data_IF_188046254023
#
_entry.id   IF_188046254023
#
_cell.length_a   1.000
_cell.length_b   1.000
_cell.length_c   1.000
_cell.angle_alpha   90.00
_cell.angle_beta   90.00
_cell.angle_gamma   90.00
#
_symmetry.space_group_name_H-M   'P 1'
#
loop_
_entity.id
_entity.type
_entity.pdbx_description
1 polymer ?
#
# COMPACT_ATOMS: atom_id res chain seq x y z
N UNK A 1 46.51 53.71 -14.86
CA UNK A 1 45.73 52.73 -15.72
C UNK A 1 44.48 52.68 -15.03
N UNK A 2 43.30 52.96 -15.72
CA UNK A 2 42.02 53.12 -15.85
C UNK A 2 41.22 51.99 -14.62
N UNK A 3 40.11 52.05 -14.69
CA UNK A 3 38.86 52.80 -13.99
C UNK A 3 38.21 52.12 -13.52
N UNK A 4 37.14 52.88 -12.20
CA UNK A 4 35.73 52.96 -12.05
C UNK A 4 34.81 52.11 -11.35
N UNK A 5 34.78 52.52 -10.40
CA UNK A 5 32.95 52.38 -10.11
C UNK A 5 32.26 52.74 -10.61
N UNK A 6 30.88 52.03 -10.25
CA UNK A 6 29.81 53.06 -10.20
C UNK A 6 28.71 52.67 -9.16
N UNK A 7 27.68 52.99 -7.96
CA UNK A 7 26.19 52.21 -7.45
C UNK A 7 25.28 53.83 -8.05
N UNK A 8 24.29 53.69 -8.62
CA UNK A 8 22.68 54.37 -8.52
C UNK A 8 21.85 53.36 -8.84
N UNK A 9 20.64 53.54 -8.63
CA UNK A 9 19.63 54.70 -8.12
C UNK A 9 18.32 54.67 -8.55
N UNK A 10 17.51 54.70 -7.50
CA UNK A 10 15.76 54.92 -8.26
C UNK A 10 15.62 55.98 -9.20
N UNK A 11 14.55 56.02 -10.17
CA UNK A 11 13.96 56.72 -10.64
C UNK A 11 12.99 56.45 -12.01
N UNK A 12 11.69 57.08 -11.59
CA UNK A 12 10.74 56.92 -12.77
C UNK A 12 11.07 58.34 -13.98
N UNK A 13 10.20 57.76 -15.71
CA UNK A 13 9.96 58.80 -15.77
C UNK A 13 8.38 58.33 -17.26
N UNK A 14 7.93 58.90 -16.86
CA UNK A 14 6.37 58.98 -17.76
C UNK A 14 6.81 59.27 -19.14
N UNK A 15 6.08 59.03 -20.26
CA UNK A 15 5.46 60.04 -21.08
C UNK A 15 4.99 59.23 -22.90
N UNK A 16 3.57 59.03 -22.87
CA UNK A 16 2.55 59.29 -24.08
C UNK A 16 3.32 58.38 -25.09
N UNK A 17 3.01 57.95 -26.26
CA UNK A 17 1.46 57.65 -27.34
C UNK A 17 1.38 57.25 -28.35
N UNK A 18 0.80 56.16 -28.52
CA UNK A 18 0.45 56.19 -30.33
C UNK A 18 1.63 55.96 -31.40
N UNK A 19 1.35 55.31 -32.20
CA UNK A 19 0.60 54.69 -33.58
C UNK A 19 1.13 54.05 -34.40
N UNK A 20 1.02 52.29 -34.86
CA UNK A 20 -0.40 51.88 -35.63
C UNK A 20 0.06 50.98 -35.96
N UNK A 21 -0.50 50.28 -36.61
CA UNK A 21 -1.29 49.24 -37.67
C UNK A 21 -2.21 48.44 -37.71
N UNK A 22 -2.88 48.79 -38.63
CA UNK A 22 -4.33 48.19 -39.36
C UNK A 22 -3.24 47.37 -40.63
N UNK A 23 -3.77 46.36 -41.38
CA UNK A 23 -5.01 45.18 -41.04
C UNK A 23 -5.21 44.51 -42.08
N UNK A 24 -5.61 43.06 -41.95
CA UNK A 24 -6.21 42.45 -43.23
C UNK A 24 -6.90 41.66 -42.77
N UNK A 25 -8.11 41.41 -42.94
CA UNK A 25 -9.29 40.12 -43.29
C UNK A 25 -9.15 39.06 -44.17
N UNK A 26 -9.44 37.76 -44.41
CA UNK A 26 -10.66 36.98 -44.14
C UNK A 26 -10.51 35.86 -44.08
N UNK A 27 -11.76 35.01 -43.34
CA UNK A 27 -12.89 34.18 -43.81
C UNK A 27 -12.27 32.91 -44.10
N UNK A 28 -13.32 31.58 -43.35
CA UNK A 28 -13.97 30.68 -43.96
C UNK A 28 -13.99 29.44 -42.64
N UNK A 29 -14.97 29.47 -42.19
CA UNK A 29 -16.28 28.40 -42.27
C UNK A 29 -15.78 26.32 -42.41
N UNK A 30 -15.97 26.08 -41.18
CA UNK A 30 -17.53 25.10 -40.58
C UNK A 30 -17.93 24.76 -39.44
N UNK A 31 -18.68 24.66 -38.69
CA UNK A 31 -19.08 23.59 -38.43
C UNK A 31 -19.36 23.82 -36.44
N UNK A 32 -21.22 23.80 -36.23
CA UNK A 32 -21.35 24.04 -34.92
C UNK A 32 -22.67 22.87 -34.85
N UNK A 33 -23.56 22.55 -33.43
CA UNK A 33 -22.75 22.26 -32.03
C UNK A 33 -23.45 21.36 -31.41
N UNK A 34 -24.22 21.06 -30.16
CA UNK A 34 -24.17 21.81 -28.79
C UNK A 34 -24.08 21.07 -27.87
N UNK A 35 -23.27 21.90 -26.43
CA UNK A 35 -23.72 21.85 -24.84
C UNK A 35 -23.11 20.49 -24.24
N UNK A 36 -22.01 20.90 -23.50
CA UNK A 36 -22.47 20.84 -21.50
C UNK A 36 -21.15 21.87 -21.42
N UNK A 37 -22.26 22.71 -20.18
CA UNK A 37 -21.41 23.71 -19.05
C UNK A 37 -20.52 23.28 -18.22
N UNK A 38 -19.21 22.92 -18.49
CA UNK A 38 -18.41 22.81 -17.60
C UNK A 38 -17.70 24.35 -17.49
N UNK A 39 -18.27 24.44 -16.00
CA UNK A 39 -17.74 25.67 -15.23
C UNK A 39 -16.16 25.24 -15.06
N UNK A 40 -15.39 25.86 -15.50
CA UNK A 40 -13.94 26.24 -15.52
C UNK A 40 -13.81 27.03 -14.67
N UNK A 41 -13.39 27.27 -13.02
CA UNK A 41 -13.50 28.22 -12.55
C UNK A 41 -11.84 28.50 -13.34
N UNK A 42 -11.97 29.74 -13.74
CA UNK A 42 -10.55 30.69 -14.44
C UNK A 42 -9.86 30.91 -13.44
N UNK A 43 -8.83 30.20 -12.92
CA UNK A 43 -7.64 29.79 -12.03
C UNK A 43 -6.54 30.73 -13.10
N UNK A 44 -5.93 31.75 -12.91
CA UNK A 44 -4.69 31.96 -13.77
C UNK A 44 -3.52 31.57 -13.04
N UNK A 45 -2.76 30.59 -13.69
CA UNK A 45 -1.61 30.10 -13.24
C UNK A 45 -0.48 30.67 -14.09
N UNK A 46 0.54 31.18 -13.39
CA UNK A 46 2.04 31.63 -14.71
C UNK A 46 2.72 30.07 -14.18
N UNK A 47 2.44 28.67 -15.51
CA UNK A 47 3.71 28.01 -14.82
C UNK A 47 3.32 27.00 -16.68
N UNK A 48 4.49 25.96 -16.85
CA UNK A 48 4.08 24.94 -18.38
C UNK A 48 2.58 24.53 -17.83
N UNK A 49 2.21 24.14 -19.17
CA UNK A 49 0.99 23.10 -18.88
C UNK A 49 1.45 21.53 -17.98
N UNK A 50 2.36 20.80 -18.27
CA UNK A 50 2.98 20.00 -18.12
C UNK A 50 3.13 19.94 -16.42
N UNK A 51 3.37 20.36 -15.83
CA UNK A 51 3.76 20.96 -14.43
C UNK A 51 2.40 20.84 -13.61
N UNK A 52 0.90 21.55 -14.16
CA UNK A 52 0.02 21.64 -13.93
C UNK A 52 -0.77 20.38 -13.63
N UNK A 53 -0.61 19.34 -14.78
CA UNK A 53 -1.31 18.11 -14.54
C UNK A 53 -0.91 17.35 -13.44
N UNK A 54 0.42 17.45 -13.56
CA UNK A 54 1.00 16.46 -12.36
C UNK A 54 1.04 17.09 -10.70
N UNK A 55 0.71 18.21 -10.87
CA UNK A 55 0.36 19.05 -9.15
C UNK A 55 -1.12 18.74 -9.19
N UNK A 56 -2.31 18.37 -9.85
CA UNK A 56 -3.36 18.36 -10.04
C UNK A 56 -3.46 16.84 -9.78
N UNK A 57 -3.19 16.24 -10.27
CA UNK A 57 -3.27 14.49 -10.57
C UNK A 57 -2.48 14.17 -8.70
N UNK A 58 -1.62 14.73 -8.35
CA UNK A 58 -0.88 14.70 -6.98
C UNK A 58 -2.23 14.60 -6.01
N UNK A 59 -2.31 15.49 -6.12
CA UNK A 59 -3.65 16.34 -5.30
C UNK A 59 -4.87 15.52 -4.89
N UNK A 60 -5.21 15.10 -6.29
CA UNK A 60 -6.49 13.96 -6.14
C UNK A 60 -5.85 12.43 -6.19
N UNK A 61 -4.72 12.24 -6.59
CA UNK A 61 -4.31 10.55 -5.90
C UNK A 61 -3.86 10.67 -4.62
N UNK A 62 -4.17 11.61 -3.45
CA UNK A 62 -3.67 11.46 -2.26
C UNK A 62 -2.46 11.11 -1.98
N UNK A 63 -1.00 11.14 -2.90
CA UNK A 63 0.21 10.98 -2.66
C UNK A 63 1.05 11.87 -2.20
N UNK A 64 0.70 12.97 -1.08
CA UNK A 64 1.32 14.17 -0.73
C UNK A 64 2.20 13.16 0.98
N UNK A 65 3.54 12.98 1.01
CA UNK A 65 4.27 13.30 1.86
C UNK A 65 4.57 14.52 2.53
N UNK A 66 4.14 14.37 3.67
CA UNK A 66 4.58 15.63 4.73
C UNK A 66 5.30 16.95 4.62
N UNK A 67 6.83 16.44 3.50
CA UNK A 67 7.54 17.19 3.53
C UNK A 67 7.12 18.02 2.35
N UNK A 68 6.33 18.20 1.66
CA UNK A 68 5.81 19.32 0.07
C UNK A 68 4.89 20.02 0.69
N UNK A 69 4.32 20.17 2.34
CA UNK A 69 3.23 20.82 2.86
C UNK A 69 3.72 22.43 2.71
N UNK A 70 4.87 22.81 2.68
CA UNK A 70 5.43 24.06 2.86
C UNK A 70 5.49 24.87 1.53
N UNK A 71 5.32 24.06 0.26
CA UNK A 71 5.32 24.67 -1.16
C UNK A 71 3.59 25.13 -1.27
N UNK A 72 2.92 24.52 -1.11
CA UNK A 72 1.17 24.58 -1.25
C UNK A 72 0.87 25.54 -0.22
N UNK A 73 1.66 25.95 0.49
CA UNK A 73 1.09 26.95 1.52
C UNK A 73 1.22 28.71 0.67
N UNK A 74 2.03 28.08 0.10
CA UNK A 74 2.26 29.50 -1.18
C UNK A 74 1.72 30.04 -2.11
N UNK A 75 0.85 29.04 -2.55
CA UNK A 75 0.66 29.43 -3.74
C UNK A 75 -0.99 28.72 -3.83
N UNK A 76 -2.34 29.55 -4.12
CA UNK A 76 -3.42 29.73 -4.44
C UNK A 76 -4.27 29.47 -3.50
N UNK A 77 -5.15 30.36 -3.55
CA UNK A 77 -6.84 30.38 -4.01
C UNK A 77 -6.89 31.74 -3.66
N UNK A 78 -7.42 32.38 -4.36
CA UNK A 78 -8.62 33.95 -4.37
C UNK A 78 -9.50 33.37 -5.33
N UNK A 79 -10.51 33.61 -4.80
CA UNK A 79 -12.38 33.29 -5.57
C UNK A 79 -12.97 34.48 -6.39
N UNK A 80 -13.85 34.43 -7.06
CA UNK A 80 -13.64 35.79 -7.91
C UNK A 80 -14.48 36.82 -7.05
N UNK A 81 -14.91 37.13 -5.56
CA UNK A 81 -15.43 37.71 -4.57
C UNK A 81 -14.23 38.32 -3.68
N UNK A 82 -12.99 37.49 -3.86
CA UNK A 82 -11.85 38.33 -2.88
C UNK A 82 -11.89 37.62 -1.58
N UNK A 83 -13.08 36.83 -1.68
CA UNK A 83 -12.59 35.81 -0.05
C UNK A 83 -11.29 34.71 0.00
N UNK A 84 -11.07 35.00 1.04
CA UNK A 84 -10.07 33.87 1.24
C UNK A 84 -10.67 33.12 2.29
N UNK A 85 -10.76 31.43 1.57
CA UNK A 85 -10.89 30.57 2.42
C UNK A 85 -9.63 29.40 2.73
N UNK A 86 -9.14 29.86 3.88
CA UNK A 86 -8.12 29.31 4.23
C UNK A 86 -7.55 27.74 3.52
N UNK A 87 -6.86 27.46 3.08
CA UNK A 87 -6.40 25.91 2.27
C UNK A 87 -6.77 25.14 3.94
N UNK A 88 -6.42 25.85 5.17
CA UNK A 88 -6.70 24.85 6.08
C UNK A 88 -8.14 24.40 6.68
N UNK A 89 -9.25 25.16 5.94
CA UNK A 89 -10.50 25.53 6.02
C UNK A 89 -10.95 23.81 5.02
N UNK A 90 -10.69 24.24 4.03
CA UNK A 90 -11.08 22.97 3.09
C UNK A 90 -10.40 21.68 3.61
N UNK A 91 -8.76 21.34 3.87
CA UNK A 91 -8.41 20.31 4.36
C UNK A 91 -9.21 19.95 5.96
N UNK A 92 -9.28 20.79 6.82
CA UNK A 92 -10.24 20.22 7.72
C UNK A 92 -11.71 19.62 7.68
N UNK A 93 -12.03 20.08 6.76
CA UNK A 93 -13.57 19.96 6.54
C UNK A 93 -13.84 18.66 5.72
N UNK A 94 -12.91 18.43 4.75
CA UNK A 94 -12.65 17.01 3.96
C UNK A 94 -12.20 15.50 5.11
N UNK A 95 -11.33 16.40 5.91
CA UNK A 95 -10.96 15.30 7.00
C UNK A 95 -12.08 15.16 8.25
N UNK A 96 -12.83 16.55 8.60
CA UNK A 96 -13.92 16.21 9.35
C UNK A 96 -15.25 15.09 8.33
N UNK A 97 -15.30 15.24 7.62
CA UNK A 97 -16.10 14.55 6.71
C UNK A 97 -15.53 13.17 6.16
N UNK A 98 -14.41 12.77 6.41
CA UNK A 98 -13.49 11.46 6.17
C UNK A 98 -13.68 10.63 7.82
N UNK A 99 -13.63 11.77 8.75
CA UNK A 99 -13.87 10.80 10.06
C UNK A 99 -15.41 10.76 10.47
N UNK A 100 -16.14 11.22 9.96
CA UNK A 100 -17.65 11.17 10.39
C UNK A 100 -18.31 10.17 9.65
N UNK A 101 -17.29 9.79 8.22
CA UNK A 101 -17.94 8.72 7.17
C UNK A 101 -17.24 7.26 8.22
N UNK A 102 -16.12 7.44 8.86
CA UNK A 102 -15.72 6.43 9.27
C UNK A 102 -16.52 6.14 11.06
N UNK A 103 -17.18 6.78 11.63
CA UNK A 103 -17.39 6.89 12.68
C UNK A 103 -19.03 5.79 12.25
N UNK A 104 -19.77 6.44 11.15
CA UNK A 104 -20.82 5.74 10.99
C UNK A 104 -20.19 4.47 10.48
N UNK A 105 -19.12 4.14 9.67
CA UNK A 105 -18.98 2.91 9.43
C UNK A 105 -18.62 1.81 10.97
N UNK A 106 -17.84 2.30 11.86
CA UNK A 106 -17.17 1.72 13.01
C UNK A 106 -19.18 1.50 14.04
N UNK A 107 -20.22 2.24 13.71
CA UNK A 107 -21.58 2.37 14.22
C UNK A 107 -22.35 1.07 13.72
N UNK A 108 -21.76 1.66 12.29
CA UNK A 108 -22.66 0.37 11.65
C UNK A 108 -22.37 -1.13 11.98
N UNK A 109 -20.86 -1.53 11.95
CA UNK A 109 -20.54 -2.81 12.40
C UNK A 109 -20.63 -3.32 13.58
N UNK A 110 -21.54 -1.91 14.58
CA UNK A 110 -21.90 -2.23 16.23
C UNK A 110 -20.51 -2.32 16.98
N UNK A 111 -19.73 -1.80 16.80
CA UNK A 111 -18.39 -1.58 17.35
C UNK A 111 -18.58 -0.44 18.17
N UNK A 112 -17.92 -0.02 19.57
CA UNK A 112 -17.64 0.76 20.49
C UNK A 112 -16.09 0.77 21.14
N UNK A 113 -15.63 2.59 21.88
CA UNK A 113 -14.90 2.60 21.98
C UNK A 113 -13.38 2.30 21.12
N UNK A 114 -13.49 3.47 20.31
CA UNK A 114 -13.03 2.99 19.54
C UNK A 114 -11.73 4.15 19.06
N UNK A 115 -10.38 3.57 18.68
CA UNK A 115 -8.99 4.16 18.88
C UNK A 115 -8.64 4.29 17.19
N UNK A 116 -7.99 4.60 16.78
CA UNK A 116 -7.41 4.88 15.51
C UNK A 116 -5.78 3.82 15.79
N UNK A 117 -5.30 2.81 14.77
CA UNK A 117 -4.47 2.15 14.65
C UNK A 117 -3.57 2.71 14.19
N UNK A 118 -3.93 2.87 12.93
CA UNK A 118 -3.60 3.56 11.20
C UNK A 118 -4.37 4.51 10.91
N UNK A 119 -3.88 6.19 10.60
CA UNK A 119 -4.23 6.92 10.15
C UNK A 119 -3.41 7.07 8.72
N UNK A 120 -3.94 7.03 7.46
CA UNK A 120 -2.79 7.35 6.35
C UNK A 120 -3.82 6.45 4.98
N UNK A 121 -3.75 7.04 4.42
CA UNK A 121 -3.74 6.30 2.51
C UNK A 121 -5.65 6.31 2.70
N UNK A 122 -5.82 5.21 1.60
CA UNK A 122 -7.58 4.73 1.43
C UNK A 122 -7.81 3.86 2.53
N UNK A 123 -7.36 3.01 3.54
CA UNK A 123 -7.28 2.14 4.31
C UNK A 123 -7.11 2.99 5.44
N UNK A 124 -7.80 2.77 6.24
CA UNK A 124 -8.44 3.18 7.89
C UNK A 124 -8.45 1.94 8.99
N UNK A 125 -7.90 2.17 10.07
CA UNK A 125 -7.62 1.05 10.78
C UNK A 125 -8.25 1.60 12.18
N UNK A 126 -9.04 0.85 13.09
CA UNK A 126 -9.86 0.93 13.83
C UNK A 126 -9.87 0.07 14.86
N UNK A 127 -9.20 0.27 16.03
CA UNK A 127 -9.32 -0.52 17.31
C UNK A 127 -10.88 -0.36 18.15
N UNK A 128 -11.50 -1.21 18.53
CA UNK A 128 -12.81 -0.90 19.07
C UNK A 128 -13.27 -2.16 20.08
N UNK A 129 -14.16 -2.41 20.59
CA UNK A 129 -15.10 -3.62 20.84
C UNK A 129 -16.47 -4.00 20.18
N UNK A 130 -16.45 -4.99 19.55
CA UNK A 130 -17.70 -5.72 19.42
C UNK A 130 -18.33 -6.53 19.99
N UNK A 131 -19.55 -6.30 20.39
CA UNK A 131 -20.52 -7.35 21.41
C UNK A 131 -19.39 -7.20 22.75
N UNK A 132 -18.73 -6.31 23.06
CA UNK A 132 -17.55 -6.23 24.49
C UNK A 132 -16.59 -7.13 24.09
N UNK A 133 -16.27 -7.55 23.00
CA UNK A 133 -14.64 -8.15 22.67
C UNK A 133 -14.23 -7.50 22.03
N UNK A 134 -12.50 -7.40 22.16
CA UNK A 134 -12.26 -6.60 21.07
C UNK A 134 -11.84 -6.88 19.59
N UNK A 135 -11.83 -6.06 19.08
CA UNK A 135 -12.07 -6.04 17.17
C UNK A 135 -10.96 -5.15 16.93
N UNK A 136 -11.11 -5.39 15.53
CA UNK A 136 -10.18 -4.00 14.40
C UNK A 136 -11.34 -3.94 13.49
N UNK A 137 -11.68 -2.86 13.00
CA UNK A 137 -12.57 -2.32 12.19
C UNK A 137 -11.08 -2.11 10.81
N UNK A 138 -11.73 -2.58 9.69
CA UNK A 138 -11.25 -1.91 8.54
C UNK A 138 -12.28 -1.35 7.75
N UNK A 139 -11.60 -0.04 6.87
CA UNK A 139 -12.76 0.54 6.41
C UNK A 139 -11.81 1.24 5.34
N UNK A 140 -12.19 1.35 4.46
CA UNK A 140 -11.83 1.73 2.90
C UNK A 140 -12.61 2.44 2.11
N UNK A 141 -12.24 3.82 2.35
CA UNK A 141 -12.69 4.91 1.50
C UNK A 141 -12.91 4.60 -0.24
N UNK A 142 -13.63 5.17 -0.34
CA UNK A 142 -13.67 4.79 -2.27
C UNK A 142 -13.57 6.05 -2.33
N UNK A 143 -13.12 6.14 -4.05
CA UNK A 143 -12.65 7.18 -4.40
C UNK A 143 -13.03 8.40 -5.24
N UNK A 144 -15.02 8.03 -5.58
CA UNK A 144 -15.95 8.77 -6.19
C UNK A 144 -15.91 8.13 -7.43
N UNK A 145 -15.03 7.56 -8.02
CA UNK A 145 -15.04 6.79 -9.44
C UNK A 145 -15.78 5.33 -9.42
N UNK A 146 -17.05 5.56 -9.70
CA UNK A 146 -17.61 4.47 -9.81
C UNK A 146 -17.01 2.89 -10.56
N UNK A 147 -16.26 3.28 -11.44
CA UNK A 147 -16.01 1.59 -12.01
C UNK A 147 -14.55 1.19 -11.29
N UNK A 148 -14.10 2.28 -10.71
CA UNK A 148 -13.10 1.64 -9.03
C UNK A 148 -13.50 1.52 -7.83
N UNK A 149 -14.66 2.30 -7.76
CA UNK A 149 -15.23 1.84 -6.28
C UNK A 149 -16.02 0.72 -6.58
N UNK A 150 -16.40 0.44 -7.68
CA UNK A 150 -16.91 -0.87 -7.58
C UNK A 150 -16.04 -2.26 -7.17
N UNK A 151 -15.31 -2.32 -8.13
CA UNK A 151 -13.81 -3.29 -7.68
C UNK A 151 -13.31 -3.48 -6.53
N UNK A 152 -13.08 -2.12 -5.71
CA UNK A 152 -12.92 -2.14 -4.50
C UNK A 152 -14.02 -2.67 -3.43
N UNK A 153 -15.60 -2.59 -3.43
CA UNK A 153 -16.06 -3.17 -2.94
C UNK A 153 -16.38 -4.51 -3.19
N UNK A 154 -16.29 -4.87 -4.41
CA UNK A 154 -16.30 -6.61 -4.76
C UNK A 154 -15.08 -7.27 -4.24
N UNK A 155 -13.89 -6.35 -4.25
CA UNK A 155 -12.52 -7.31 -3.48
C UNK A 155 -12.91 -6.99 -2.09
N UNK A 156 -13.15 -6.18 -1.57
CA UNK A 156 -13.70 -6.41 0.25
C UNK A 156 -14.35 -7.13 0.45
N UNK A 157 -15.47 -7.58 -0.24
CA UNK A 157 -16.57 -8.47 0.00
C UNK A 157 -16.16 -9.65 -0.15
N UNK A 158 -15.13 -10.09 -1.26
CA UNK A 158 -14.63 -11.25 -1.78
C UNK A 158 -13.44 -11.69 -0.68
N UNK A 159 -12.59 -10.75 0.34
CA UNK A 159 -11.65 -11.13 1.01
C UNK A 159 -12.36 -11.74 2.59
N UNK A 160 -13.46 -10.71 2.77
CA UNK A 160 -14.47 -11.43 4.44
C UNK A 160 -14.85 -12.60 3.47
N UNK A 161 -15.89 -13.02 2.14
CA UNK A 161 -16.39 -14.02 1.80
C UNK A 161 -14.60 -15.76 2.30
N UNK A 162 -13.66 -15.41 1.43
CA UNK A 162 -12.68 -16.20 1.72
C UNK A 162 -12.02 -16.41 3.28
N UNK A 163 -11.84 -15.51 3.73
CA UNK A 163 -11.62 -15.37 5.45
C UNK A 163 -12.43 -16.27 6.03
N UNK A 164 -13.50 -15.95 5.84
CA UNK A 164 -14.85 -16.87 6.67
C UNK A 164 -14.72 -18.48 6.24
N UNK A 165 -14.45 -18.65 5.25
CA UNK A 165 -13.92 -20.26 4.98
C UNK A 165 -12.61 -20.67 5.50
N UNK A 166 -11.67 -20.05 6.17
CA UNK A 166 -10.34 -20.44 7.37
C UNK A 166 -10.58 -20.60 8.31
N UNK A 167 -10.83 -21.68 8.33
CA UNK A 167 -10.72 -22.44 10.01
C UNK A 167 -9.25 -22.70 10.31
N UNK A 168 -8.21 -21.68 10.78
CA UNK A 168 -6.98 -21.61 11.34
C UNK A 168 -6.28 -20.62 12.29
N UNK A 169 -5.74 -20.72 13.76
CA UNK A 169 -5.19 -19.67 14.35
C UNK A 169 -4.59 -19.04 14.04
N UNK A 170 -3.50 -19.38 13.17
CA UNK A 170 -2.57 -18.39 12.23
C UNK A 170 -2.70 -17.89 11.32
N UNK A 171 -4.19 -17.56 11.05
CA UNK A 171 -4.78 -16.37 9.89
C UNK A 171 -5.79 -15.93 10.71
N UNK A 172 -5.80 -14.23 10.29
CA UNK A 172 -6.79 -13.63 11.05
C UNK A 172 -8.24 -13.84 10.95
N UNK A 173 -9.19 -13.88 11.40
CA UNK A 173 -10.67 -14.06 11.48
C UNK A 173 -11.12 -12.91 11.60
N UNK A 174 -12.48 -12.81 10.36
CA UNK A 174 -13.42 -12.04 10.21
C UNK A 174 -14.40 -12.03 11.29
N UNK A 175 -15.00 -11.29 11.42
CA UNK A 175 -16.06 -11.28 12.96
C UNK A 175 -17.45 -10.82 12.37
N UNK A 176 -17.29 -9.84 10.86
CA UNK A 176 -18.58 -9.24 10.46
C UNK A 176 -18.61 -10.13 8.81
N UNK A 177 -19.75 -9.92 8.08
CA UNK A 177 -19.70 -9.11 6.91
C UNK A 177 -19.10 -7.96 6.15
N UNK A 178 -19.04 -8.10 5.30
CA UNK A 178 -18.12 -6.78 4.50
C UNK A 178 -19.53 -5.77 4.24
N UNK A 179 -19.96 -4.74 4.91
CA UNK A 179 -20.91 -3.50 4.97
C UNK A 179 -20.61 -2.37 4.05
N UNK A 180 -21.42 -1.55 3.15
CA UNK A 180 -21.33 -0.43 2.14
C UNK A 180 -22.02 0.46 3.28
N UNK A 181 -21.29 1.49 3.04
CA UNK A 181 -21.58 2.66 4.32
C UNK A 181 -21.62 3.99 3.15
N UNK A 182 -22.92 4.86 3.09
CA UNK A 182 -23.27 5.64 2.35
C UNK A 182 -24.24 5.31 1.13
N UNK A 183 -25.21 6.40 0.79
CA UNK A 183 -25.88 6.04 -0.78
C UNK A 183 -26.01 7.06 -1.53
N UNK A 184 -25.25 7.00 -2.83
CA UNK A 184 -23.97 5.76 -3.37
C UNK A 184 -23.46 5.43 -2.16
N UNK A 185 -22.64 4.27 -2.08
CA UNK A 185 -21.57 3.55 -1.65
C UNK A 185 -20.34 5.17 -1.41
N UNK A 186 -19.79 5.13 -0.36
CA UNK A 186 -18.81 5.82 -0.12
C UNK A 186 -17.42 5.18 0.90
N UNK A 187 -18.21 3.99 1.55
CA UNK A 187 -16.65 3.47 1.94
C UNK A 187 -17.34 2.01 2.04
N UNK A 188 -16.28 0.91 2.33
CA UNK A 188 -16.74 -0.46 2.68
C UNK A 188 -16.09 -0.77 3.92
N UNK A 189 -16.80 -1.17 5.11
CA UNK A 189 -15.90 -1.91 5.81
C UNK A 189 -16.72 -2.96 6.40
N UNK A 190 -15.59 -4.13 7.32
CA UNK A 190 -15.57 -5.12 7.90
C UNK A 190 -14.90 -5.02 9.39
N UNK A 191 -15.18 -5.92 9.80
CA UNK A 191 -14.78 -6.15 11.42
C UNK A 191 -13.74 -7.69 11.32
N UNK A 192 -12.67 -7.61 12.01
CA UNK A 192 -11.87 -9.06 12.18
C UNK A 192 -11.60 -8.46 13.81
N UNK A 193 -10.93 -10.09 14.10
CA UNK A 193 -10.70 -10.28 15.52
C UNK A 193 -9.12 -9.34 16.08
N UNK A 194 -9.74 -8.60 17.00
CA UNK A 194 -8.20 -8.14 17.67
C UNK A 194 -7.21 -9.24 17.72
N UNK A 195 -5.89 -8.79 17.37
CA UNK A 195 -4.42 -9.93 17.49
C UNK A 195 -4.11 -9.26 18.67
N UNK A 196 -3.86 -9.67 19.89
CA UNK A 196 -2.73 -8.99 21.15
C UNK A 196 -1.31 -9.19 20.86
N UNK A 197 -0.22 -8.39 20.78
CA UNK A 197 1.31 -8.48 20.58
C UNK A 197 1.49 -7.33 19.83
N UNK A 198 2.27 -7.63 18.44
CA UNK A 198 3.07 -6.09 17.79
C UNK A 198 3.17 -6.95 16.48
N UNK A 199 3.14 -5.91 15.63
CA UNK A 199 3.11 -6.08 14.16
C UNK A 199 5.07 -6.72 14.20
N UNK A 200 5.25 -7.61 12.81
CA UNK A 200 6.24 -8.38 13.09
C UNK A 200 7.57 -7.15 12.41
N UNK A 201 7.43 -6.40 11.99
CA UNK A 201 8.35 -5.08 11.60
C UNK A 201 8.27 -4.37 12.99
N UNK A 202 8.48 -4.33 14.17
CA UNK A 202 8.94 -3.92 15.08
C UNK A 202 9.77 -4.62 15.85
N UNK A 203 10.11 -5.74 15.28
CA UNK A 203 10.96 -6.73 15.94
C UNK A 203 12.29 -7.16 15.20
N UNK A 204 12.54 -6.63 14.05
CA UNK A 204 13.46 -6.69 12.01
C UNK A 204 14.60 -5.45 12.83
N UNK A 205 14.87 -4.89 14.07
CA UNK A 205 15.89 -4.43 14.31
C UNK A 205 16.60 -5.55 15.25
N UNK A 206 16.74 -6.91 15.52
CA UNK A 206 17.57 -7.85 15.92
C UNK A 206 17.26 -8.87 15.53
N UNK A 207 18.22 -9.82 15.30
CA UNK A 207 18.62 -11.26 15.15
C UNK A 207 17.48 -11.99 15.46
N UNK A 208 17.31 -13.51 15.36
CA UNK A 208 16.17 -14.05 15.90
C UNK A 208 17.13 -15.38 16.24
N UNK A 209 16.55 -15.90 17.25
CA UNK A 209 17.16 -17.22 17.65
C UNK A 209 16.49 -18.08 16.25
N UNK A 210 16.99 -19.70 16.75
CA UNK A 210 17.08 -20.73 15.32
C UNK A 210 15.58 -20.77 15.97
N UNK A 211 14.77 -20.85 17.50
CA UNK A 211 13.49 -21.47 17.75
C UNK A 211 12.31 -20.71 17.35
N UNK A 212 12.60 -19.12 17.54
CA UNK A 212 11.95 -18.04 17.13
C UNK A 212 11.59 -18.18 15.44
N UNK A 213 12.64 -18.65 14.96
CA UNK A 213 12.96 -18.92 13.34
C UNK A 213 11.68 -20.01 12.95
N UNK A 214 11.74 -21.41 13.94
CA UNK A 214 11.89 -22.67 13.63
C UNK A 214 9.66 -22.37 13.33
N UNK A 215 9.72 -21.24 15.11
CA UNK A 215 8.10 -21.48 15.09
C UNK A 215 7.17 -20.07 14.22
N UNK A 216 8.26 -19.50 13.47
CA UNK A 216 7.50 -18.36 12.64
C UNK A 216 7.70 -19.38 11.35
N UNK A 217 8.44 -20.51 10.74
CA UNK A 217 7.99 -21.24 9.67
C UNK A 217 6.90 -22.18 10.21
N UNK A 218 6.93 -22.27 10.84
CA UNK A 218 6.09 -23.52 11.33
C UNK A 218 4.53 -22.62 11.53
N UNK A 219 4.48 -21.76 12.25
CA UNK A 219 2.45 -20.85 12.29
C UNK A 219 2.95 -20.68 10.65
N UNK A 220 3.56 -19.64 9.85
CA UNK A 220 2.68 -19.16 8.24
C UNK A 220 2.88 -20.15 7.36
N UNK A 221 3.57 -21.44 7.54
CA UNK A 221 3.52 -22.22 7.04
C UNK A 221 1.99 -23.43 7.11
N UNK A 222 1.49 -23.16 8.71
CA UNK A 222 -0.31 -23.52 8.58
C UNK A 222 -1.29 -22.63 8.47
N UNK A 223 -0.59 -21.23 8.48
CA UNK A 223 -2.02 -20.17 7.77
C UNK A 223 -1.57 -20.17 6.33
N UNK A 224 -0.79 -20.46 5.73
CA UNK A 224 -0.79 -20.44 4.14
C UNK A 224 -1.02 -21.81 3.43
N UNK A 225 -1.21 -23.30 3.97
CA UNK A 225 -1.85 -24.34 4.30
C UNK A 225 -3.08 -24.27 3.82
N UNK A 226 -4.14 -23.74 4.48
CA UNK A 226 -5.27 -23.14 5.17
C UNK A 226 -5.84 -22.57 3.51
N UNK A 227 -4.67 -21.21 3.41
CA UNK A 227 -4.98 -20.19 2.48
C UNK A 227 -4.63 -20.75 0.83
N UNK A 228 -3.53 -21.93 0.64
CA UNK A 228 -3.37 -22.36 -0.32
C UNK A 228 -4.48 -23.72 -0.83
N UNK A 229 -5.08 -24.25 0.45
CA UNK A 229 -6.08 -25.19 0.48
C UNK A 229 -7.42 -24.49 -1.34
N UNK A 230 -7.59 -23.16 -0.65
CA UNK A 230 -8.65 -22.53 -1.14
C UNK A 230 -8.56 -21.82 -2.52
N UNK A 231 -7.19 -22.52 -2.80
CA UNK A 231 -7.10 -22.46 -4.29
C UNK A 231 -5.94 -20.70 -4.62
N UNK A 232 -5.48 -19.61 -3.15
CA UNK A 232 -5.46 -18.73 -2.91
C UNK A 232 -4.29 -18.54 -2.85
N UNK A 233 -3.28 -17.53 -3.49
CA UNK A 233 -2.27 -16.96 -3.10
C UNK A 233 -2.26 -15.38 -2.33
N UNK A 234 -1.23 -15.51 -1.20
CA UNK A 234 -1.55 -14.40 -0.23
C UNK A 234 -0.68 -13.20 -1.13
N UNK A 235 0.26 -13.75 -2.15
CA UNK A 235 1.06 -12.65 -2.99
C UNK A 235 1.72 -11.36 -2.21
N UNK A 236 1.19 -11.12 -0.66
CA UNK A 236 2.08 -9.96 -0.12
C UNK A 236 2.50 -10.40 1.15
N UNK A 237 3.22 -11.50 1.36
CA UNK A 237 3.67 -12.21 2.64
C UNK A 237 4.62 -10.96 2.60
N UNK A 238 4.61 -10.06 4.21
CA UNK A 238 5.80 -9.55 4.39
C UNK A 238 5.68 -8.76 5.69
N UNK A 239 6.29 -8.00 6.68
CA UNK A 239 6.47 -8.14 7.86
C UNK A 239 5.17 -7.28 8.59
N UNK A 240 4.69 -6.35 7.82
CA UNK A 240 3.57 -6.07 7.30
C UNK A 240 2.25 -6.53 7.65
N UNK A 241 2.02 -7.65 7.29
CA UNK A 241 0.90 -8.54 7.17
C UNK A 241 1.24 -9.62 8.13
N UNK A 242 2.39 -9.81 9.23
CA UNK A 242 2.20 -10.91 10.11
C UNK A 242 2.60 -9.98 11.12
N UNK A 243 1.66 -10.93 12.40
CA UNK A 243 1.11 -10.46 13.98
C UNK A 243 2.32 -11.15 14.53
N UNK A 244 3.41 -10.75 15.50
CA UNK A 244 3.53 -11.58 16.43
C UNK A 244 2.66 -11.53 18.16
N UNK A 245 2.31 -11.96 18.05
CA UNK A 245 1.36 -12.41 19.52
C UNK A 245 2.34 -12.82 20.38
N UNK A 246 1.21 -12.33 21.90
CA UNK A 246 2.23 -12.38 23.35
C UNK A 246 1.93 -13.47 23.51
N UNK A 247 1.36 -14.48 23.36
CA UNK A 247 2.09 -15.87 23.57
C UNK A 247 2.62 -16.62 22.41
N UNK A 248 3.78 -15.88 21.71
CA UNK A 248 4.78 -16.09 20.94
C UNK A 248 4.81 -17.03 19.66
N UNK A 249 3.37 -16.86 19.54
CA UNK A 249 2.53 -17.28 18.32
C UNK A 249 2.54 -16.24 16.71
N UNK A 250 2.79 -16.55 15.90
CA UNK A 250 2.64 -15.78 14.29
C UNK A 250 1.08 -16.12 13.65
N UNK A 251 0.61 -14.69 13.15
CA UNK A 251 -0.54 -14.76 12.25
C UNK A 251 -0.14 -13.91 11.32
N UNK A 252 -1.22 -14.67 10.14
CA UNK A 252 -0.61 -14.07 8.86
C UNK A 252 -2.35 -12.69 8.93
N UNK A 253 -2.44 -11.48 8.76
CA UNK A 253 -3.06 -10.91 8.57
C UNK A 253 -3.00 -10.49 6.84
N UNK A 254 -4.30 -9.59 6.96
CA UNK A 254 -4.55 -9.35 5.18
C UNK A 254 -4.68 -10.49 4.47
N UNK A 255 -4.09 -11.43 4.03
CA UNK A 255 -4.25 -12.16 3.15
C UNK A 255 -4.70 -11.58 1.52
N UNK A 256 -4.16 -11.78 0.52
CA UNK A 256 -4.46 -10.44 -0.17
C UNK A 256 -5.55 -11.58 -1.60
N UNK A 257 -6.79 -12.00 -0.63
CA UNK A 257 -7.38 -13.08 -1.26
C UNK A 257 -8.51 -11.89 -2.27
N UNK A 258 -8.91 -11.00 -2.06
CA UNK A 258 -9.33 -10.33 -2.85
C UNK A 258 -8.39 -9.77 -4.27
N UNK A 259 -7.25 -9.96 -4.14
CA UNK A 259 -5.98 -8.98 -5.38
C UNK A 259 -6.01 -10.38 -6.59
N UNK A 260 -7.07 -11.73 -6.82
CA UNK A 260 -6.83 -12.08 -7.67
C UNK A 260 -8.01 -11.82 -8.33
N UNK A 261 -8.85 -10.94 -8.18
CA UNK A 261 -10.00 -10.09 -8.85
C UNK A 261 -9.66 -9.14 -9.84
N UNK A 262 -8.19 -8.19 -9.61
CA UNK A 262 -7.35 -7.95 -10.17
C UNK A 262 -7.38 -8.00 -11.48
N UNK A 263 -6.87 -9.49 -11.40
CA UNK A 263 -6.05 -10.38 -13.40
C UNK A 263 -7.05 -9.77 -13.66
N UNK A 264 -8.37 -9.35 -14.05
CA UNK A 264 -9.42 -9.08 -15.06
C UNK A 264 -9.53 -7.14 -15.46
N UNK A 265 -8.62 -6.79 -14.33
CA UNK A 265 -8.96 -5.13 -15.17
C UNK A 265 -7.34 -4.58 -14.84
N UNK A 266 -6.61 -5.25 -14.28
CA UNK A 266 -5.16 -4.62 -14.56
C UNK A 266 -3.99 -5.36 -14.89
N UNK A 267 -4.48 -5.41 -16.48
CA UNK A 267 -2.96 -6.12 -17.20
C UNK A 267 -2.20 -4.91 -17.08
N UNK A 268 -0.85 -5.44 -16.48
CA UNK A 268 0.30 -4.81 -16.85
C UNK A 268 0.84 -3.51 -15.65
N UNK A 269 2.49 -4.05 -15.66
CA UNK A 269 2.99 -2.77 -14.83
C UNK A 269 2.67 -2.86 -13.24
N UNK A 270 1.86 -3.19 -12.54
CA UNK A 270 1.69 -2.88 -10.87
C UNK A 270 1.49 -4.02 -10.55
N UNK A 271 1.66 -4.99 -10.07
CA UNK A 271 1.41 -6.32 -9.43
C UNK A 271 1.19 -5.94 -7.59
N UNK A 272 0.55 -6.79 -6.98
CA UNK A 272 0.71 -5.86 -6.16
C UNK A 272 1.89 -6.75 -4.94
N UNK A 273 2.05 -5.57 -4.15
CA UNK A 273 3.22 -6.65 -3.34
C UNK A 273 4.31 -5.58 -2.77
N UNK A 274 4.84 -6.29 -1.33
CA UNK A 274 5.54 -5.07 -0.57
C UNK A 274 7.28 -5.51 -1.18
N UNK A 275 7.69 -4.18 -1.86
CA UNK A 275 9.51 -4.05 -2.53
C UNK A 275 10.02 -4.78 -1.20
N UNK A 276 10.94 -5.29 -1.85
CA UNK A 276 12.10 -6.48 -1.25
C UNK A 276 11.39 -7.30 -0.76
N UNK A 277 10.49 -7.89 -1.16
CA UNK A 277 9.26 -9.31 -0.03
C UNK A 277 8.93 -9.93 -1.08
N UNK A 278 9.24 -9.73 -2.55
CA UNK A 278 8.39 -10.26 -3.84
C UNK A 278 9.44 -11.42 -4.15
N UNK A 279 9.00 -12.47 -5.02
CA UNK A 279 9.60 -13.70 -5.42
C UNK A 279 9.79 -12.88 -7.09
N UNK A 280 10.88 -13.77 -7.56
CA UNK A 280 11.39 -13.59 -8.75
C UNK A 280 10.48 -13.34 -10.11
N UNK A 281 9.23 -14.34 -9.85
CA UNK A 281 8.30 -14.81 -10.45
C UNK A 281 7.35 -12.90 -10.32
N UNK A 282 7.18 -12.35 -9.11
CA UNK A 282 6.24 -11.75 -9.05
C UNK A 282 7.08 -9.78 -9.42
N UNK A 283 8.73 -10.03 -9.42
CA UNK A 283 9.18 -8.95 -9.90
C UNK A 283 9.34 -8.86 -11.53
N UNK A 284 9.52 -10.05 -12.15
CA UNK A 284 9.53 -10.62 -13.25
C UNK A 284 8.09 -10.09 -14.00
N UNK A 285 6.77 -9.84 -13.17
CA UNK A 285 5.21 -9.47 -13.53
C UNK A 285 4.76 -11.34 -13.90
N UNK A 286 5.16 -12.39 -13.46
CA UNK A 286 4.95 -13.42 -13.79
C UNK A 286 3.53 -13.45 -12.74
N UNK A 287 2.58 -14.52 -13.16
CA UNK A 287 1.55 -15.34 -12.35
C UNK A 287 2.08 -15.49 -10.68
N UNK A 288 2.08 -14.89 -10.24
CA UNK A 288 2.21 -15.84 -8.48
C UNK A 288 1.61 -17.01 -8.05
N UNK A 289 2.02 -18.00 -7.62
CA UNK A 289 1.92 -19.46 -6.91
C UNK A 289 2.16 -19.31 -5.68
N UNK A 290 1.35 -20.74 -5.17
CA UNK A 290 1.63 -21.26 -4.02
C UNK A 290 3.00 -20.76 -3.58
N UNK A 291 4.30 -21.54 -4.17
CA UNK A 291 5.61 -21.55 -3.94
C UNK A 291 6.41 -19.83 -4.05
N UNK A 292 5.11 -19.63 -4.24
CA UNK A 292 6.19 -17.59 -4.37
C UNK A 292 6.08 -17.57 -2.97
N UNK A 293 4.47 -17.76 -2.12
CA UNK A 293 4.64 -17.41 -0.77
C UNK A 293 5.66 -17.81 -0.13
N UNK A 294 5.99 -19.05 -0.29
CA UNK A 294 6.66 -19.87 0.15
C UNK A 294 8.45 -18.99 0.05
N UNK A 295 8.73 -18.46 -1.08
CA UNK A 295 9.78 -17.71 -1.20
C UNK A 295 9.63 -16.61 -0.65
N UNK A 296 8.86 -15.92 -0.11
CA UNK A 296 8.75 -14.65 0.48
C UNK A 296 8.62 -14.89 1.95
N UNK A 297 8.79 -16.45 2.40
CA UNK A 297 8.71 -16.79 3.79
C UNK A 297 10.23 -17.00 4.09
N UNK A 298 10.79 -17.72 2.81
CA UNK A 298 12.30 -17.71 3.00
C UNK A 298 12.81 -16.50 2.82
N UNK A 299 12.74 -15.36 2.75
CA UNK A 299 13.25 -14.55 2.82
C UNK A 299 12.90 -13.57 3.78
N UNK A 300 11.46 -13.78 4.56
CA UNK A 300 11.23 -13.31 6.27
C UNK A 300 12.59 -14.51 6.95
N UNK A 301 12.21 -15.56 6.81
CA UNK A 301 13.04 -16.22 7.91
C UNK A 301 14.55 -16.17 7.52
N UNK A 302 15.09 -15.89 6.39
CA UNK A 302 16.52 -15.06 6.27
C UNK A 302 16.67 -13.93 6.44
N UNK A 303 15.96 -12.91 6.96
CA UNK A 303 15.74 -11.73 7.17
C UNK A 303 15.83 -11.43 8.80
N UNK A 304 15.15 -12.53 9.32
CA UNK A 304 15.13 -12.49 10.88
C UNK A 304 16.62 -13.46 11.32
N UNK A 305 16.81 -13.96 10.43
CA UNK A 305 18.34 -14.63 10.91
C UNK A 305 19.37 -13.95 10.46
N UNK A 306 19.47 -12.75 10.18
CA UNK A 306 20.73 -11.91 9.46
C UNK A 306 20.36 -10.58 9.69
N UNK A 307 18.80 -9.77 9.98
CA UNK A 307 18.79 -8.32 9.51
C UNK A 307 19.16 -8.10 8.28
N UNK A 308 19.29 -8.95 7.25
CA UNK A 308 19.92 -8.47 6.00
C UNK A 308 18.74 -9.03 5.20
N UNK A 309 18.55 -8.58 3.48
CA UNK A 309 18.08 -9.59 2.38
C UNK A 309 18.52 -10.35 2.11
N UNK A 310 18.34 -11.28 1.45
CA UNK A 310 18.97 -12.63 0.79
C UNK A 310 19.65 -11.84 -0.51
N UNK A 311 19.38 -10.62 -1.14
CA UNK A 311 19.29 -10.34 -2.33
C UNK A 311 20.27 -8.92 -2.20
N UNK A 312 20.52 -8.54 -1.73
CA UNK A 312 20.77 -7.41 -1.50
C UNK A 312 21.58 -5.98 -0.59
N UNK A 313 22.60 -6.31 -0.21
CA UNK A 313 23.17 -5.20 0.45
C UNK A 313 22.94 -4.03 0.84
N UNK A 314 22.60 -3.06 1.19
CA UNK A 314 23.29 -1.51 1.13
C UNK A 314 22.41 -0.96 -0.06
N UNK A 315 21.32 -1.45 -1.00
CA UNK A 315 20.83 -0.89 -2.11
C UNK A 315 19.84 -0.40 -2.63
N UNK A 316 18.68 0.33 -2.97
CA UNK A 316 17.62 1.34 -3.16
C UNK A 316 17.08 -0.02 -3.76
N UNK A 317 15.82 0.19 -3.32
CA UNK A 317 14.69 -1.32 -3.65
C UNK A 317 14.39 -1.33 -5.11
N UNK A 318 14.78 -0.64 -6.04
CA UNK A 318 14.40 -0.88 -7.30
C UNK A 318 15.60 -1.76 -7.74
N UNK A 319 17.24 -1.45 -7.40
CA UNK A 319 18.06 -2.26 -7.12
C UNK A 319 17.95 -3.85 -6.88
N UNK A 320 17.73 -4.18 -5.75
CA UNK A 320 17.47 -4.95 -4.77
C UNK A 320 16.38 -6.01 -5.35
N UNK A 321 15.27 -5.64 -6.40
CA UNK A 321 14.55 -6.37 -7.27
C UNK A 321 14.91 -6.52 -8.62
N UNK A 322 16.20 -6.05 -9.24
CA UNK A 322 16.43 -6.44 -9.83
C UNK A 322 17.81 -7.22 -9.75
N UNK A 323 18.66 -7.43 -8.53
CA UNK A 323 19.56 -8.29 -7.99
C UNK A 323 18.56 -10.19 -7.95
N UNK A 324 17.22 -9.98 -7.74
CA UNK A 324 16.48 -11.01 -7.19
C UNK A 324 16.22 -11.14 -8.84
N UNK A 325 16.01 -10.68 -9.84
CA UNK A 325 15.88 -10.91 -11.26
C UNK A 325 17.38 -11.79 -12.13
N UNK A 326 18.61 -11.67 -11.37
CA UNK A 326 20.06 -11.72 -11.96
C UNK A 326 20.77 -12.39 -11.35
N UNK A 327 20.50 -12.59 -9.61
CA UNK A 327 21.49 -13.00 -9.31
C UNK A 327 20.67 -14.87 -8.39
N UNK A 328 21.76 -15.59 -7.71
CA UNK A 328 21.40 -16.37 -6.75
C UNK A 328 21.56 -15.76 -5.44
N UNK A 329 20.46 -16.06 -4.44
CA UNK A 329 20.27 -16.00 -3.42
C UNK A 329 21.73 -16.70 -2.29
N UNK A 330 22.46 -15.71 -1.90
CA UNK A 330 23.42 -16.63 -0.68
C UNK A 330 22.66 -17.33 0.19
N UNK A 331 23.63 -18.10 0.73
CA UNK A 331 23.06 -19.03 1.52
C UNK A 331 23.14 -18.40 3.62
N UNK A 332 22.27 -18.87 4.10
CA UNK A 332 22.08 -17.93 5.49
C UNK A 332 23.45 -18.24 6.30
N UNK A 333 23.94 -19.38 5.37
CA UNK A 333 25.05 -19.79 6.56
C UNK A 333 26.43 -18.77 6.08
N UNK A 334 26.32 -18.36 5.09
CA UNK A 334 27.17 -17.49 5.15
C UNK A 334 27.98 -16.10 5.64
N UNK A 335 26.59 -16.10 6.48
CA UNK A 335 26.40 -14.74 7.50
C UNK A 335 26.65 -15.34 8.80
N UNK A 336 25.86 -17.05 9.29
CA UNK A 336 25.10 -17.19 10.16
C UNK A 336 25.61 -18.82 10.17
N UNK A 337 27.05 -19.00 10.62
CA UNK A 337 27.75 -20.41 10.70
C UNK A 337 27.21 -21.41 11.77
N UNK A 338 26.68 -20.49 12.78
CA UNK A 338 26.48 -21.30 14.16
C UNK A 338 25.21 -22.44 14.07
N UNK A 339 24.45 -21.86 12.66
CA UNK A 339 23.12 -22.52 12.70
C UNK A 339 23.12 -23.87 12.01
N UNK A 340 21.91 -24.63 12.49
CA UNK A 340 21.39 -26.22 12.53
C UNK A 340 21.56 -25.94 11.13
N UNK A 341 22.02 -27.02 10.41
CA UNK A 341 22.26 -27.27 8.64
C UNK A 341 20.32 -27.25 8.31
N UNK A 342 19.97 -28.10 9.58
CA UNK A 342 18.45 -28.18 8.81
C UNK A 342 17.63 -26.95 8.55
N UNK A 343 17.99 -26.15 9.57
CA UNK A 343 17.18 -25.00 9.27
C UNK A 343 18.24 -24.15 8.10
N UNK A 344 19.24 -24.59 7.98
CA UNK A 344 19.48 -23.41 6.67
C UNK A 344 19.17 -24.33 5.22
N UNK A 345 19.20 -25.76 5.75
CA UNK A 345 18.60 -26.57 4.40
C UNK A 345 16.86 -25.75 4.00
N UNK A 346 16.14 -26.25 4.58
CA UNK A 346 14.80 -25.15 4.63
C UNK A 346 14.46 -23.96 4.27
N UNK A 347 15.43 -22.48 4.67
CA UNK A 347 15.79 -21.58 4.18
C UNK A 347 16.18 -21.72 2.86
N UNK A 348 16.72 -22.15 2.24
CA UNK A 348 17.84 -22.25 1.35
C UNK A 348 16.75 -22.73 0.26
N UNK A 349 15.91 -23.96 0.67
CA UNK A 349 14.89 -24.46 -0.25
C UNK A 349 13.61 -23.58 -0.36
N UNK A 350 13.24 -23.20 0.80
CA UNK A 350 12.32 -21.98 0.29
C UNK A 350 12.82 -21.04 -0.68
N UNK A 351 14.07 -20.57 -0.84
CA UNK A 351 14.58 -19.01 -1.36
C UNK A 351 15.19 -20.24 -2.74
N UNK A 352 15.51 -20.69 -3.31
CA UNK A 352 15.38 -21.37 -4.63
C UNK A 352 14.32 -20.53 -5.96
N UNK A 353 15.62 -19.98 -6.89
CA UNK A 353 14.58 -18.97 -7.89
C UNK A 353 14.04 -19.70 -8.35
N UNK A 354 14.04 -20.89 -9.26
CA UNK A 354 12.83 -21.54 -9.98
C UNK A 354 11.85 -21.84 -8.83
N UNK A 355 10.54 -21.68 -8.99
CA UNK A 355 9.47 -22.14 -8.33
C UNK A 355 9.49 -23.73 -7.92
N UNK A 356 9.30 -24.32 -8.88
CA UNK A 356 9.41 -25.81 -8.78
C UNK A 356 10.44 -26.59 -8.32
N UNK A 357 11.75 -25.74 -7.72
CA UNK A 357 12.62 -26.16 -7.02
C UNK A 357 12.53 -25.67 -5.21
N UNK A 358 11.10 -25.13 -4.85
CA UNK A 358 10.95 -24.91 -3.44
C UNK A 358 9.77 -25.99 -3.17
N UNK A 359 9.28 -25.67 -2.12
CA UNK A 359 7.88 -26.16 -1.54
C UNK A 359 7.10 -26.27 -2.59
N UNK A 360 6.24 -27.16 -2.87
CA UNK A 360 5.39 -26.48 -3.84
C UNK A 360 4.26 -25.57 -3.12
N UNK A 361 3.94 -25.57 -1.61
CA UNK A 361 2.80 -24.82 -0.99
C UNK A 361 3.15 -25.14 0.29
N UNK A 362 2.25 -24.76 1.20
CA UNK A 362 2.58 -24.42 2.70
C UNK A 362 2.70 -26.04 3.48
N UNK A 363 1.59 -26.90 2.73
CA UNK A 363 1.32 -27.87 3.18
C UNK A 363 2.77 -28.72 3.07
N UNK A 364 3.07 -29.10 2.01
CA UNK A 364 4.65 -29.53 1.45
C UNK A 364 5.69 -29.10 2.82
N UNK A 365 5.76 -28.01 2.91
CA UNK A 365 6.34 -26.81 4.04
C UNK A 365 5.93 -27.80 5.21
N UNK A 366 5.20 -27.29 5.61
CA UNK A 366 4.46 -27.70 7.07
C UNK A 366 5.33 -29.21 7.40
N UNK A 367 5.02 -30.10 6.26
CA UNK A 367 4.94 -31.60 6.21
C UNK A 367 6.30 -31.63 6.38
N UNK A 368 7.40 -31.09 6.02
CA UNK A 368 9.13 -31.08 6.16
C UNK A 368 9.19 -31.06 7.33
N UNK A 369 8.42 -29.69 8.42
CA UNK A 369 9.05 -29.53 9.59
C UNK A 369 8.27 -30.55 10.40
N UNK A 370 7.17 -30.96 10.06
CA UNK A 370 7.04 -31.88 11.09
C UNK A 370 7.61 -33.41 11.32
N UNK A 371 8.44 -33.81 9.80
CA UNK A 371 9.39 -35.19 10.07
C UNK A 371 10.82 -34.26 10.87
N UNK A 372 10.82 -33.02 10.49
CA UNK A 372 11.99 -32.51 11.58
C UNK A 372 12.12 -32.10 12.88
N UNK A 373 10.35 -32.62 13.47
CA UNK A 373 10.01 -32.19 14.82
C UNK A 373 9.90 -30.85 15.26
N UNK A 374 9.57 -29.91 14.56
CA UNK A 374 9.61 -28.28 14.34
C UNK A 374 8.48 -27.57 14.09
N UNK A 375 7.60 -28.70 14.06
CA UNK A 375 5.82 -28.08 13.65
C UNK A 375 4.83 -27.75 14.79
#
# INVERSE_FOLDING_TARGET
>A
MLPETNRWGMRATSIRSSTDLRASMNNEYYGRPPHSTHYLLNMSFKGTNTQRKYDIDCILSNNIECSKYSILQRYLNTDCYGRFTPINTILERMMAAQLELITQAISALGMTEEMPLIDGGQKSVWKGLLSGTPAVAKIILLSGNPGNDQITVTRAQREVELLTDIDSPQVVRTLTDAIQIGEPPEAVAWAEEWLDGSDLTQHLDRQFTSDEVWKLLADLAKGLKEIHSLEVVHRDLSPNNIRWKSDGSFVLMDPGLARHLAKTALTGVFQPGTPGWRSPEHVAGGEPVPSSDIFCLGILAYYCLTTQLPFAINKDPAEQEFELLNCQVSSVQDLRFDLDPDLVSVVDRCLQRQPARRFIDGAELLGELQILGKA
#
